data_IF_999697122820
#
_entry.id   IF_999697122820
#
_cell.length_a   1.000
_cell.length_b   1.000
_cell.length_c   1.000
_cell.angle_alpha   90.00
_cell.angle_beta   90.00
_cell.angle_gamma   90.00
#
_symmetry.space_group_name_H-M   'P 1'
#
loop_
_entity.id
_entity.type
_entity.pdbx_description
1 polymer ?
#
# COMPACT_ATOMS: atom_id res chain seq x y z
N UNK A 1 -8.63 0.33 -16.00
CA UNK A 1 -9.35 0.69 -15.20
C UNK A 1 -11.06 0.07 -15.74
N UNK A 2 -11.59 -1.06 -14.83
CA UNK A 2 -12.99 -1.43 -15.44
C UNK A 2 -14.15 -0.57 -15.96
N UNK A 3 -14.05 -0.50 -16.64
CA UNK A 3 -15.20 0.74 -17.87
C UNK A 3 -16.95 0.10 -17.75
N UNK A 4 -16.76 -1.23 -17.21
CA UNK A 4 -17.58 -2.07 -17.83
C UNK A 4 -18.37 -3.03 -16.75
N UNK A 5 -17.69 -2.56 -15.44
CA UNK A 5 -18.29 -3.27 -13.87
C UNK A 5 -18.16 -2.13 -13.03
N UNK A 6 -19.24 -1.65 -12.40
CA UNK A 6 -19.22 -0.28 -11.52
C UNK A 6 -18.45 -0.98 -10.29
N UNK A 7 -19.25 -1.84 -9.73
CA UNK A 7 -18.60 -2.53 -8.79
C UNK A 7 -17.40 -2.50 -8.72
N UNK A 8 -16.42 -2.98 -9.60
CA UNK A 8 -14.75 -3.28 -9.58
C UNK A 8 -14.76 -1.74 -10.08
N UNK A 9 -14.98 -1.26 -10.52
CA UNK A 9 -14.12 0.35 -10.48
C UNK A 9 -14.55 0.65 -8.87
N UNK A 10 -15.53 1.21 -8.28
CA UNK A 10 -15.65 1.56 -7.20
C UNK A 10 -14.33 0.80 -6.05
N UNK A 11 -14.19 -0.32 -6.44
CA UNK A 11 -13.27 -1.55 -5.15
C UNK A 11 -11.66 -0.98 -5.75
N UNK A 12 -11.38 -0.17 -6.69
CA UNK A 12 -10.09 -0.09 -7.58
C UNK A 12 -9.80 1.86 -6.59
N UNK A 13 -11.14 2.55 -7.17
CA UNK A 13 -11.02 3.76 -6.27
C UNK A 13 -10.71 3.73 -4.86
N UNK A 14 -11.99 2.92 -3.84
CA UNK A 14 -11.50 2.55 -2.60
C UNK A 14 -10.49 2.37 -2.73
N UNK A 15 -9.47 1.37 -2.95
CA UNK A 15 -7.98 1.08 -2.34
C UNK A 15 -7.18 2.74 -2.53
N UNK A 16 -7.58 3.34 -3.78
CA UNK A 16 -6.60 4.32 -4.23
C UNK A 16 -6.72 5.44 -3.02
N UNK A 17 -8.14 6.01 -2.48
CA UNK A 17 -8.56 7.11 -1.52
C UNK A 17 -8.06 6.63 -0.99
N UNK A 18 -7.97 5.84 0.06
CA UNK A 18 -7.27 4.93 1.45
C UNK A 18 -5.87 5.14 1.08
N UNK A 19 -4.95 5.08 0.41
CA UNK A 19 -3.58 5.75 -0.36
C UNK A 19 -3.30 7.03 0.12
N UNK A 20 -4.26 7.93 -0.83
CA UNK A 20 -4.35 9.28 -0.58
C UNK A 20 -4.26 9.15 1.08
N UNK A 21 -5.50 8.86 1.75
CA UNK A 21 -5.52 9.20 3.39
C UNK A 21 -4.01 8.76 3.87
N UNK A 22 -3.38 7.38 3.81
CA UNK A 22 -2.27 6.98 3.88
C UNK A 22 -1.07 7.86 4.00
N UNK A 23 -1.30 8.52 3.22
CA UNK A 23 -0.07 10.08 2.73
C UNK A 23 -0.27 10.68 3.00
N UNK A 24 -1.53 11.33 3.31
CA UNK A 24 -2.49 12.29 4.40
C UNK A 24 -1.32 12.77 5.33
N UNK A 25 -1.82 11.12 6.05
CA UNK A 25 -0.97 10.76 7.85
C UNK A 25 0.39 10.77 7.68
N UNK A 26 0.94 10.74 7.12
CA UNK A 26 2.13 10.91 6.52
C UNK A 26 3.09 11.98 6.28
N UNK A 27 2.39 12.95 6.01
CA UNK A 27 2.54 14.03 5.47
C UNK A 27 3.56 15.14 6.33
N UNK A 28 3.33 15.38 7.98
CA UNK A 28 3.61 15.49 8.94
C UNK A 28 4.66 15.25 9.00
N UNK A 29 4.86 13.55 8.68
CA UNK A 29 6.14 13.07 9.33
C UNK A 29 7.33 13.61 7.80
N UNK A 30 6.95 13.63 6.89
CA UNK A 30 7.70 13.47 5.49
C UNK A 30 8.55 15.31 5.81
N UNK A 31 7.93 16.48 6.22
CA UNK A 31 7.95 17.74 5.83
C UNK A 31 8.43 17.82 7.80
N UNK A 32 8.32 17.18 8.98
CA UNK A 32 9.48 17.71 9.83
C UNK A 32 10.88 17.36 9.79
N UNK A 33 11.53 18.70 10.18
CA UNK A 33 12.84 19.06 9.90
C UNK A 33 13.35 18.62 11.37
N UNK A 34 13.04 18.71 12.55
CA UNK A 34 12.97 18.45 13.41
C UNK A 34 12.99 16.56 14.31
N UNK A 35 14.24 16.39 14.23
CA UNK A 35 14.27 14.98 14.76
C UNK A 35 13.94 14.26 15.58
N UNK A 36 13.67 15.29 16.83
CA UNK A 36 13.06 14.81 18.26
C UNK A 36 11.36 14.89 17.71
N UNK A 37 10.80 16.04 17.21
CA UNK A 37 9.32 15.89 16.58
C UNK A 37 9.02 15.23 15.71
N UNK A 38 9.78 14.87 14.44
CA UNK A 38 9.44 13.81 13.98
C UNK A 38 9.68 12.32 14.46
N UNK A 39 10.42 11.87 15.30
CA UNK A 39 10.51 10.48 15.57
C UNK A 39 9.27 10.44 16.92
N UNK A 40 8.34 11.89 17.48
CA UNK A 40 7.70 11.32 18.02
C UNK A 40 6.34 11.09 17.25
N UNK A 41 6.12 12.01 15.95
CA UNK A 41 4.93 11.45 14.96
C UNK A 41 5.35 10.07 14.71
N UNK A 42 6.39 10.13 13.72
CA UNK A 42 6.82 8.35 14.12
C UNK A 42 5.84 7.12 14.72
N UNK A 43 6.07 7.89 16.18
CA UNK A 43 5.89 6.70 17.37
C UNK A 43 4.37 6.84 17.11
N UNK A 44 3.40 7.61 17.14
CA UNK A 44 2.15 8.00 17.33
C UNK A 44 1.42 7.24 15.84
N UNK A 45 2.20 7.67 14.69
CA UNK A 45 2.02 6.89 13.19
C UNK A 45 1.94 5.25 13.67
N UNK A 46 3.16 4.79 14.08
CA UNK A 46 2.77 3.37 14.32
C UNK A 46 2.54 2.85 15.14
N UNK A 47 1.89 2.95 16.14
CA UNK A 47 1.23 2.52 17.59
C UNK A 47 -0.12 2.41 16.72
N UNK A 48 -0.70 3.19 16.38
CA UNK A 48 -2.55 2.92 15.87
C UNK A 48 -2.32 3.57 14.70
N UNK A 49 -2.39 4.57 13.89
CA UNK A 49 -2.52 5.47 13.09
C UNK A 49 -2.20 4.54 11.56
N UNK A 50 -1.56 3.73 11.47
CA UNK A 50 -1.17 3.67 10.65
C UNK A 50 -1.19 1.79 10.29
N UNK A 51 -1.39 1.47 11.44
CA UNK A 51 -1.56 0.07 11.97
C UNK A 51 -3.21 0.05 11.44
N UNK A 52 -4.07 0.87 12.16
CA UNK A 52 -5.63 1.32 11.37
C UNK A 52 -5.95 0.86 9.79
N UNK A 53 -5.29 2.03 9.29
CA UNK A 53 -5.44 2.46 7.99
C UNK A 53 -5.31 1.01 7.37
N UNK A 54 -4.21 0.38 7.44
CA UNK A 54 -3.68 -1.29 6.91
C UNK A 54 -4.64 -2.09 7.12
N UNK A 55 -4.93 -2.05 8.47
CA UNK A 55 -6.07 -3.11 8.45
C UNK A 55 -7.22 -2.66 7.79
N UNK A 56 -7.84 -1.97 7.67
CA UNK A 56 -8.82 -0.84 7.06
C UNK A 56 -8.60 -1.55 5.45
N UNK A 57 -7.55 -1.80 4.84
CA UNK A 57 -7.48 -1.77 3.60
C UNK A 57 -7.49 -3.07 3.21
N UNK A 58 -6.61 -4.26 4.04
CA UNK A 58 -6.80 -5.55 4.11
C UNK A 58 -7.94 -5.93 4.22
N UNK A 59 -9.14 -5.44 5.47
CA UNK A 59 -10.42 -6.56 5.28
C UNK A 59 -11.13 -5.67 4.05
N UNK A 60 -11.16 -4.85 3.57
CA UNK A 60 -11.76 -4.83 2.11
C UNK A 60 -11.17 -5.52 0.91
N UNK A 61 -9.47 -5.78 1.10
CA UNK A 61 -8.94 -6.41 -0.01
C UNK A 61 -9.19 -7.79 0.45
N UNK A 62 -9.66 -8.94 1.42
CA UNK A 62 -10.16 -10.09 1.90
C UNK A 62 -11.86 -9.52 1.63
N UNK A 63 -12.47 -8.89 1.84
CA UNK A 63 -14.15 -8.46 1.65
C UNK A 63 -14.44 -8.35 0.02
N UNK A 64 -13.68 -8.39 -0.88
CA UNK A 64 -13.28 -8.35 -2.44
C UNK A 64 -13.77 -9.86 -2.95
N UNK A 65 -13.31 -10.84 -2.11
CA UNK A 65 -13.46 -12.46 -1.73
C UNK A 65 -12.79 -13.13 -3.49
N UNK A 66 -12.43 -11.63 -4.50
CA UNK A 66 -12.17 -12.37 -5.78
C UNK A 66 -10.72 -13.44 -5.96
N UNK A 67 -11.35 -14.23 -6.84
CA UNK A 67 -10.19 -15.65 -7.35
C UNK A 67 -9.60 -14.90 -7.90
N UNK A 68 -7.96 -15.28 -7.82
CA UNK A 68 -7.32 -14.49 -8.30
C UNK A 68 -5.85 -13.91 -7.56
N UNK A 69 -4.53 -13.57 -8.24
CA UNK A 69 -4.04 -13.05 -7.80
C UNK A 69 -3.90 -11.62 -7.74
N UNK A 70 -4.86 -11.35 -7.97
CA UNK A 70 -4.94 -9.24 -7.87
C UNK A 70 -6.38 -8.72 -7.15
N UNK A 71 -6.90 -7.61 -7.05
CA UNK A 71 -7.95 -7.32 -6.02
C UNK A 71 -9.09 -7.58 -6.83
N UNK A 72 -9.34 -7.39 -8.43
CA UNK A 72 -10.23 -7.69 -9.06
C UNK A 72 -10.60 -9.12 -9.70
N UNK A 73 -9.50 -10.13 -9.19
CA UNK A 73 -8.81 -11.34 -9.15
C UNK A 73 -7.67 -11.83 -10.10
N UNK A 74 -8.36 -12.22 -11.54
CA UNK A 74 -7.50 -11.96 -12.60
C UNK A 74 -7.03 -10.66 -13.37
N UNK A 75 -7.97 -9.82 -13.10
CA UNK A 75 -8.16 -8.47 -13.66
C UNK A 75 -6.87 -7.84 -12.71
N UNK A 76 -5.43 -7.33 -13.52
CA UNK A 76 -4.37 -6.28 -12.64
C UNK A 76 -5.29 -4.97 -13.02
N UNK A 77 -5.08 -4.16 -12.02
CA UNK A 77 -5.76 -2.79 -11.72
C UNK A 77 -4.39 -1.63 -11.37
N UNK A 78 -5.22 -0.49 -11.31
CA UNK A 78 -4.10 0.63 -10.80
C UNK A 78 -3.86 0.16 -9.23
N UNK A 79 -5.13 -0.35 -8.44
CA UNK A 79 -4.94 -0.21 -6.91
C UNK A 79 -3.62 -1.62 -6.31
N UNK A 80 -3.85 -2.33 -7.38
CA UNK A 80 -2.25 -3.55 -7.24
C UNK A 80 -0.96 -2.76 -6.92
N UNK A 81 -0.81 -1.99 -8.22
CA UNK A 81 0.36 -1.37 -8.32
C UNK A 81 0.46 -0.20 -7.41
N UNK A 82 -0.53 0.01 -6.42
CA UNK A 82 -0.70 1.01 -5.50
C UNK A 82 -0.42 0.33 -4.35
N UNK A 83 -0.96 -0.33 -3.97
CA UNK A 83 -0.46 -1.62 -2.48
C UNK A 83 0.89 -2.00 -2.71
N UNK A 84 1.30 -2.42 -4.08
CA UNK A 84 2.77 -2.89 -4.32
C UNK A 84 3.87 -1.20 -4.19
N UNK A 85 3.54 -0.04 -4.49
CA UNK A 85 4.18 0.64 -4.20
C UNK A 85 4.42 1.12 -2.60
N UNK A 86 3.03 1.02 -2.26
CA UNK A 86 3.00 1.51 -0.24
C UNK A 86 3.62 0.92 0.40
N UNK A 87 3.53 -0.40 -0.46
CA UNK A 87 4.30 -1.73 0.81
C UNK A 87 5.89 -1.61 0.12
N UNK A 88 6.13 -1.05 -0.97
CA UNK A 88 7.60 -1.09 -1.27
C UNK A 88 8.43 0.29 0.05
N UNK A 89 7.81 1.31 0.15
CA UNK A 89 8.22 2.56 0.58
C UNK A 89 8.21 2.18 1.99
N UNK A 90 7.00 1.29 2.54
CA UNK A 90 7.61 1.21 3.79
C UNK A 90 8.37 0.19 4.47
N UNK A 91 8.56 -0.58 3.43
CA UNK A 91 9.79 -1.97 3.68
C UNK A 91 11.16 -1.15 2.89
N UNK A 92 11.36 -0.18 2.22
CA UNK A 92 12.86 0.71 1.95
C UNK A 92 13.52 0.80 3.00
N UNK A 93 13.04 0.92 4.02
CA UNK A 93 14.04 1.88 5.56
C UNK A 93 14.00 3.19 5.02
N UNK A 94 13.26 3.73 4.16
CA UNK A 94 13.40 5.23 3.87
C UNK A 94 12.44 5.67 4.96
N UNK A 95 11.91 5.78 5.40
CA UNK A 95 11.21 5.66 6.58
C UNK A 95 11.86 5.39 8.20
N UNK A 96 13.09 6.01 7.90
CA UNK A 96 13.94 5.89 8.76
C UNK A 96 13.29 5.81 10.68
N UNK A 97 12.46 6.17 11.14
CA UNK A 97 11.82 6.34 12.13
C UNK A 97 10.45 5.42 11.94
N UNK A 98 9.83 4.45 11.03
CA UNK A 98 8.86 3.96 10.86
C UNK A 98 9.31 2.17 10.97
N UNK A 99 9.01 1.75 11.50
CA UNK A 99 9.34 0.36 11.39
C UNK A 99 9.04 -0.97 10.01
N UNK A 100 10.11 -0.73 9.29
CA UNK A 100 10.27 -1.92 8.21
C UNK A 100 9.17 -2.84 7.41
N UNK A 101 8.95 -3.60 8.98
CA UNK A 101 8.12 -5.26 9.26
C UNK A 101 6.73 -4.26 9.08
N UNK A 102 6.10 -3.51 9.35
CA UNK A 102 4.58 -2.82 9.56
C UNK A 102 3.50 -3.73 8.91
N UNK A 103 4.01 -3.78 7.42
CA UNK A 103 3.18 -4.13 6.31
C UNK A 103 2.98 -5.95 6.95
N UNK A 104 3.90 -6.32 7.55
CA UNK A 104 4.18 -8.16 7.91
C UNK A 104 2.52 -8.57 7.74
N UNK A 105 1.78 -7.95 8.52
CA UNK A 105 0.32 -8.56 9.10
C UNK A 105 -0.67 -8.78 8.31
N UNK A 106 -0.69 -8.19 6.97
CA UNK A 106 -1.45 -8.39 5.67
C UNK A 106 -1.12 -8.87 4.89
N UNK A 107 -1.73 -10.17 5.27
CA UNK A 107 -1.63 -11.27 4.27
C UNK A 107 -1.88 -11.30 2.83
N UNK A 108 -3.06 -10.64 2.83
CA UNK A 108 -3.99 -10.38 0.99
C UNK A 108 -3.07 -9.46 0.36
N UNK A 109 -2.90 -8.20 1.04
CA UNK A 109 -1.78 -7.23 0.63
C UNK A 109 -0.61 -7.56 -0.15
N UNK A 110 0.13 -8.33 1.05
CA UNK A 110 1.37 -8.81 0.70
C UNK A 110 1.19 -9.79 -0.26
N UNK A 111 0.26 -10.56 -0.79
CA UNK A 111 0.45 -11.42 -2.04
C UNK A 111 -0.35 -10.69 -3.33
N UNK A 112 -1.11 -9.81 -3.24
CA UNK A 112 -1.18 -8.82 -4.51
C UNK A 112 -0.10 -8.18 -4.82
N UNK A 113 1.02 -7.61 -3.91
CA UNK A 113 2.01 -7.02 -3.72
C UNK A 113 3.44 -7.63 -4.32
N UNK A 114 3.18 -9.16 -4.02
CA UNK A 114 4.37 -9.81 -5.11
C UNK A 114 3.87 -10.51 -6.02
N UNK A 115 2.57 -10.71 -6.06
CA UNK A 115 2.08 -10.58 -8.06
C UNK A 115 2.43 -9.72 -9.32
N UNK A 116 2.42 -8.34 -8.33
CA UNK A 116 2.90 -7.80 -9.14
C UNK A 116 4.06 -6.97 -9.39
N UNK A 117 4.63 -7.40 -8.19
CA UNK A 117 6.81 -7.25 -8.61
C UNK A 117 7.24 -8.61 -9.59
N UNK A 118 6.14 -9.62 -9.55
CA UNK A 118 6.53 -10.86 -10.49
C UNK A 118 5.88 -10.69 -11.71
N UNK A 119 5.68 -9.26 -12.11
CA UNK A 119 5.68 -9.17 -13.35
C UNK A 119 6.29 -8.66 -14.31
N UNK A 120 6.80 -9.71 -15.30
CA UNK A 120 8.15 -9.35 -15.98
C UNK A 120 8.32 -7.53 -16.51
N UNK A 121 7.28 -7.16 -17.07
CA UNK A 121 7.59 -5.68 -16.86
C UNK A 121 7.96 -5.05 -15.57
N UNK A 122 7.58 -4.98 -14.50
CA UNK A 122 7.72 -4.64 -12.94
C UNK A 122 9.33 -4.89 -13.26
N UNK A 123 9.59 -5.89 -13.30
CA UNK A 123 11.34 -6.52 -13.00
C UNK A 123 12.17 -5.61 -14.38
N UNK A 124 11.69 -5.95 -15.57
CA UNK A 124 12.20 -5.39 -16.32
C UNK A 124 12.33 -3.76 -16.48
N UNK A 125 11.87 -3.07 -15.93
CA UNK A 125 11.72 -1.74 -15.02
C UNK A 125 12.76 -1.42 -14.29
N UNK A 126 13.22 -2.22 -12.69
CA UNK A 126 13.69 -2.36 -11.75
C UNK A 126 15.22 -2.72 -12.24
N UNK A 127 15.52 -3.45 -13.43
CA UNK A 127 16.63 -3.98 -14.05
C UNK A 127 17.62 -3.05 -14.54
N UNK A 128 16.15 -1.37 -15.04
CA UNK A 128 17.17 -0.66 -16.15
C UNK A 128 17.10 0.42 -15.08
N UNK A 129 16.68 0.52 -13.53
CA UNK A 129 16.28 1.39 -12.74
C UNK A 129 16.64 1.12 -11.34
N UNK A 130 17.99 1.10 -10.97
CA UNK A 130 18.46 0.45 -9.75
C UNK A 130 18.15 1.92 -8.57
#
# INVERSE_FOLDING_TARGET
YPTSDPLSAYRVDEILAASDDITAKLRPYYFELDAAKRLAIAKELTADTLPTLFACVEARLVAAAAKGPYLLGEMLSLADFELFVVRMIVRSGELADIPTTLCGAYPRWNEIADAVAALPKVQAWYANHP
#
